data_IF_222125901584
#
_entry.id   IF_222125901584
#
_cell.length_a   1.000
_cell.length_b   1.000
_cell.length_c   1.000
_cell.angle_alpha   90.00
_cell.angle_beta   90.00
_cell.angle_gamma   90.00
#
_symmetry.space_group_name_H-M   'P 1'
#
loop_
_entity.id
_entity.type
_entity.pdbx_description
1 polymer ?
#
# COMPACT_ATOMS: atom_id res chain seq x y z
N UNK A 1 17.16 76.13 31.76
CA UNK A 1 18.83 75.85 31.60
C UNK A 1 19.12 75.21 30.46
N UNK A 2 20.07 75.05 29.59
CA UNK A 2 19.96 74.44 28.40
C UNK A 2 20.78 72.78 28.35
N UNK A 3 19.94 71.99 27.22
CA UNK A 3 20.27 70.76 26.66
C UNK A 3 20.86 69.82 27.05
N UNK A 4 20.64 68.72 26.47
CA UNK A 4 21.10 67.58 25.49
C UNK A 4 20.13 66.50 24.99
N UNK A 5 20.33 66.80 23.63
CA UNK A 5 20.77 66.03 22.61
C UNK A 5 19.80 64.72 22.32
N UNK A 6 18.86 64.81 21.29
CA UNK A 6 18.76 63.85 20.11
C UNK A 6 19.10 62.55 20.64
N UNK A 7 18.51 61.36 19.43
CA UNK A 7 17.71 61.49 18.70
C UNK A 7 17.45 59.75 17.96
N UNK A 8 16.38 59.20 18.25
CA UNK A 8 16.03 57.87 17.40
C UNK A 8 14.90 57.71 17.52
N UNK A 9 13.81 58.49 16.11
CA UNK A 9 12.81 57.75 15.47
C UNK A 9 13.17 57.42 13.96
N UNK A 10 12.38 56.40 13.56
CA UNK A 10 12.86 55.29 12.28
C UNK A 10 13.38 54.23 12.77
N UNK A 11 12.28 52.83 12.71
CA UNK A 11 11.99 52.33 11.74
C UNK A 11 10.65 51.76 12.14
N UNK A 12 9.56 51.96 11.42
CA UNK A 12 8.05 50.88 11.13
C UNK A 12 8.86 50.25 10.14
N UNK A 13 9.01 48.86 10.70
CA UNK A 13 8.78 47.74 9.48
C UNK A 13 10.06 46.46 9.72
N UNK A 14 8.92 45.50 10.38
CA UNK A 14 8.99 44.24 10.56
C UNK A 14 8.01 43.88 10.90
N UNK A 15 6.83 44.16 10.28
CA UNK A 15 4.94 43.15 10.25
C UNK A 15 5.01 42.77 9.16
N UNK A 16 5.64 41.85 8.25
CA UNK A 16 5.49 41.46 7.07
C UNK A 16 6.04 40.20 7.14
N UNK A 17 5.95 38.82 6.92
CA UNK A 17 6.06 37.67 6.33
C UNK A 17 6.61 36.67 7.48
N UNK A 18 5.50 36.15 8.65
CA UNK A 18 5.47 34.71 8.80
C UNK A 18 3.96 34.52 8.82
N UNK A 19 3.37 34.66 7.55
CA UNK A 19 2.16 34.19 7.71
C UNK A 19 2.01 33.53 5.63
N UNK A 20 1.92 31.77 5.74
CA UNK A 20 1.29 31.25 4.87
C UNK A 20 2.86 30.63 4.74
N UNK A 21 2.21 29.15 4.54
CA UNK A 21 2.76 27.83 3.82
C UNK A 21 3.65 27.11 5.22
N UNK A 22 3.04 26.40 5.92
CA UNK A 22 3.98 25.31 6.60
C UNK A 22 2.48 24.45 7.37
N UNK A 23 1.77 24.10 6.74
CA UNK A 23 0.92 22.95 7.28
C UNK A 23 1.18 21.63 6.73
N UNK A 24 2.80 21.47 7.11
CA UNK A 24 2.61 20.13 7.07
C UNK A 24 1.97 19.18 8.16
N UNK A 25 0.61 19.15 7.76
CA UNK A 25 -0.22 18.11 8.18
C UNK A 25 -0.14 17.07 8.24
N UNK A 26 1.09 16.39 8.52
CA UNK A 26 1.13 14.81 7.80
C UNK A 26 -0.24 14.30 8.33
N UNK A 27 -1.31 13.94 7.41
CA UNK A 27 -1.91 13.14 6.61
C UNK A 27 -1.73 11.82 6.82
N UNK A 28 -0.91 11.23 7.96
CA UNK A 28 -0.69 9.86 8.66
C UNK A 28 -2.28 9.19 8.89
N UNK A 29 -3.25 8.93 8.45
CA UNK A 29 -4.41 8.15 8.70
C UNK A 29 -4.13 7.01 8.20
N UNK A 30 -3.64 5.93 9.04
CA UNK A 30 -3.99 4.47 9.90
C UNK A 30 -4.75 3.45 8.46
N UNK A 31 -4.55 4.05 7.09
CA UNK A 31 -5.24 2.76 6.51
C UNK A 31 -4.12 2.13 5.95
N UNK A 32 -2.66 2.42 6.52
CA UNK A 32 -1.69 1.63 5.95
C UNK A 32 -1.12 0.23 5.91
N UNK A 33 -1.98 -0.68 6.07
CA UNK A 33 -1.77 -2.19 5.99
C UNK A 33 -3.01 -2.61 5.70
N UNK A 34 -3.60 -3.37 4.65
CA UNK A 34 -4.27 -4.09 4.06
C UNK A 34 -4.45 -5.19 4.88
N UNK A 35 -3.22 -5.57 5.29
CA UNK A 35 -3.32 -7.12 6.23
C UNK A 35 -3.78 -7.02 7.43
N UNK A 36 -3.95 -5.99 7.74
CA UNK A 36 -4.94 -5.53 9.43
C UNK A 36 -6.33 -6.23 9.21
N UNK A 37 -6.56 -5.66 7.58
CA UNK A 37 -7.86 -5.17 8.02
C UNK A 37 -9.52 -6.11 8.27
N UNK A 38 -8.83 -7.22 8.14
CA UNK A 38 -9.64 -8.25 8.35
C UNK A 38 -9.37 -9.14 9.47
N UNK A 39 -8.23 -8.34 10.57
CA UNK A 39 -7.72 -8.78 11.90
C UNK A 39 -6.93 -10.33 11.42
N UNK A 40 -5.88 -9.85 10.22
CA UNK A 40 -4.87 -11.00 9.84
C UNK A 40 -5.70 -12.09 9.80
N UNK A 41 -6.58 -12.50 9.13
CA UNK A 41 -7.36 -13.94 9.16
C UNK A 41 -6.93 -14.72 7.28
N UNK A 42 -6.67 -13.12 6.20
CA UNK A 42 -5.96 -13.52 5.36
C UNK A 42 -4.93 -12.85 5.15
N UNK A 43 -4.03 -13.11 3.95
CA UNK A 43 -3.03 -12.82 3.62
C UNK A 43 -3.23 -12.49 1.93
N UNK A 44 -2.76 -11.31 1.67
CA UNK A 44 -3.43 -10.46 0.05
C UNK A 44 -2.30 -10.44 -0.78
N UNK A 45 -2.70 -10.51 -1.67
CA UNK A 45 -1.84 -10.95 -2.84
C UNK A 45 -2.02 -9.25 -3.73
N UNK A 46 -1.23 -8.31 -4.06
CA UNK A 46 -1.55 -6.95 -4.38
C UNK A 46 -1.10 -6.93 -5.84
N UNK A 47 -1.76 -6.68 -6.77
CA UNK A 47 -1.31 -6.72 -8.51
C UNK A 47 -1.95 -4.98 -8.79
N UNK A 48 -1.02 -4.65 -8.91
CA UNK A 48 -0.89 -2.93 -9.31
C UNK A 48 -0.93 -3.22 -11.35
N UNK A 49 -1.24 -2.77 -11.93
CA UNK A 49 -1.29 -2.35 -13.48
C UNK A 49 -1.59 -0.72 -14.21
N UNK A 50 -0.76 -0.52 -15.10
CA UNK A 50 -1.43 0.85 -15.42
C UNK A 50 -2.91 0.83 -16.07
N UNK A 51 -3.57 -0.34 -16.43
CA UNK A 51 -4.34 -0.68 -17.30
C UNK A 51 -4.57 -2.11 -17.57
N UNK A 52 -6.01 -2.01 -18.16
CA UNK A 52 -6.28 -3.70 -17.90
C UNK A 52 -5.97 -4.74 -19.43
N UNK A 53 -4.93 -4.02 -19.77
CA UNK A 53 -4.64 -4.44 -20.82
C UNK A 53 -2.82 -5.01 -20.81
N UNK A 54 -3.03 -4.61 -19.75
CA UNK A 54 -0.81 -5.03 -19.28
C UNK A 54 -0.55 -6.49 -19.39
N UNK A 55 0.22 -6.66 -20.59
CA UNK A 55 0.53 -8.12 -20.44
C UNK A 55 0.64 -9.04 -19.26
N UNK A 56 1.50 -8.46 -18.38
CA UNK A 56 1.58 -8.96 -16.70
C UNK A 56 0.34 -9.42 -15.99
N UNK A 57 -0.72 -8.38 -16.07
CA UNK A 57 -1.55 -8.86 -15.52
C UNK A 57 -2.21 -9.79 -16.27
N UNK A 58 -2.60 -9.71 -17.61
CA UNK A 58 -2.97 -10.86 -17.74
C UNK A 58 -2.72 -12.25 -17.58
N UNK A 59 -1.31 -12.16 -17.75
CA UNK A 59 -0.84 -13.58 -17.75
C UNK A 59 -0.74 -13.94 -16.03
N UNK A 60 -0.68 -13.04 -14.87
CA UNK A 60 -1.06 -13.21 -13.29
C UNK A 60 -2.33 -13.64 -13.44
N UNK A 61 -3.15 -13.01 -13.89
CA UNK A 61 -4.85 -13.85 -14.16
C UNK A 61 -4.74 -15.19 -14.46
N UNK A 62 -4.01 -15.43 -15.77
CA UNK A 62 -4.43 -16.94 -15.95
C UNK A 62 -3.77 -17.62 -15.27
N UNK A 63 -2.76 -17.18 -14.67
CA UNK A 63 -2.06 -18.31 -13.29
C UNK A 63 -3.10 -18.36 -12.43
N UNK A 64 -3.46 -17.81 -11.67
CA UNK A 64 -4.32 -17.47 -10.77
C UNK A 64 -5.02 -18.08 -11.01
N UNK A 65 -6.19 -17.83 -11.27
CA UNK A 65 -7.36 -18.71 -12.15
C UNK A 65 -6.94 -20.34 -11.83
N UNK A 66 -6.12 -20.81 -12.35
CA UNK A 66 -5.26 -22.03 -12.75
C UNK A 66 -5.00 -22.60 -11.12
N UNK A 67 -4.31 -22.05 -10.49
CA UNK A 67 -4.13 -22.09 -9.14
C UNK A 67 -5.27 -21.52 -7.88
N UNK A 68 -6.50 -21.59 -8.45
CA UNK A 68 -7.62 -20.89 -7.69
C UNK A 68 -7.74 -21.84 -5.96
N UNK A 69 -7.62 -23.68 -6.00
CA UNK A 69 -7.24 -24.16 -5.18
C UNK A 69 -6.15 -23.45 -3.77
N UNK A 70 -5.47 -23.80 -4.55
CA UNK A 70 -3.90 -23.11 -3.96
C UNK A 70 -4.21 -21.92 -3.03
N UNK A 71 -4.34 -20.85 -3.78
CA UNK A 71 -5.27 -19.68 -3.08
C UNK A 71 -5.90 -19.62 -1.89
N UNK A 72 -7.23 -20.24 -2.16
CA UNK A 72 -7.95 -21.10 -0.89
C UNK A 72 -7.74 -21.49 -0.44
N UNK A 73 -6.66 -22.51 0.18
CA UNK A 73 -5.93 -23.36 0.91
C UNK A 73 -5.04 -22.60 1.97
N UNK A 74 -4.55 -21.50 1.15
CA UNK A 74 -3.47 -20.14 1.99
C UNK A 74 -4.11 -19.10 2.19
N UNK A 75 -5.94 -18.80 2.51
CA UNK A 75 -6.25 -17.74 2.79
C UNK A 75 -5.74 -16.33 1.85
N UNK A 76 -5.80 -16.67 1.04
CA UNK A 76 -4.79 -15.48 -0.28
C UNK A 76 -6.06 -15.09 -1.11
N UNK A 77 -6.25 -13.69 -0.35
CA UNK A 77 -7.46 -12.70 -1.16
C UNK A 77 -6.15 -11.76 -2.18
N UNK A 78 -6.75 -11.86 -3.73
CA UNK A 78 -6.12 -11.39 -4.65
C UNK A 78 -6.77 -9.66 -4.44
N UNK A 79 -5.95 -8.94 -4.53
CA UNK A 79 -6.20 -7.19 -4.86
C UNK A 79 -5.74 -6.62 -5.92
N UNK A 80 -6.54 -6.35 -7.09
CA UNK A 80 -6.26 -5.70 -8.12
C UNK A 80 -5.83 -4.69 -7.84
N UNK A 81 -4.81 -3.43 -8.34
CA UNK A 81 -5.20 -2.17 -9.16
C UNK A 81 -4.64 -1.74 -10.07
N UNK A 82 -5.83 -1.34 -10.83
CA UNK A 82 -5.90 -1.30 -12.26
C UNK A 82 -6.51 -0.01 -12.76
N UNK A 83 -5.50 1.48 -13.10
CA UNK A 83 -5.82 2.86 -12.84
C UNK A 83 -5.82 3.09 -11.51
N UNK A 84 -7.10 3.51 -11.29
CA UNK A 84 -7.74 4.22 -10.37
C UNK A 84 -8.86 2.96 -9.91
N UNK A 85 -8.86 1.85 -9.88
CA UNK A 85 -9.93 0.85 -9.48
C UNK A 85 -9.35 -0.12 -8.77
N UNK A 86 -9.73 -0.98 -7.55
CA UNK A 86 -9.30 -1.97 -6.73
C UNK A 86 -10.75 -2.69 -6.67
N UNK A 87 -10.14 -3.86 -6.96
CA UNK A 87 -11.24 -4.76 -7.08
C UNK A 87 -10.41 -6.23 -5.70
N UNK A 88 -11.23 -7.11 -5.35
CA UNK A 88 -10.47 -8.04 -4.23
C UNK A 88 -11.26 -9.95 -4.86
N UNK A 89 -10.61 -10.23 -4.94
CA UNK A 89 -11.19 -11.71 -5.42
C UNK A 89 -10.81 -12.85 -4.18
N UNK A 90 -11.50 -13.71 -3.54
CA UNK A 90 -12.36 -13.79 -3.56
C UNK A 90 -13.57 -12.45 -3.13
N UNK A 91 -14.74 -11.61 -3.26
CA UNK A 91 -15.72 -10.52 -2.31
C UNK A 91 -15.72 -10.69 -1.44
N UNK A 92 -15.32 -9.81 -0.20
CA UNK A 92 -14.98 -9.52 0.98
C UNK A 92 -16.30 -8.18 1.14
N UNK A 93 -16.71 -8.09 2.56
CA UNK A 93 -17.48 -7.09 2.89
C UNK A 93 -16.52 -5.73 3.47
N UNK A 94 -15.41 -5.81 3.94
CA UNK A 94 -14.33 -5.01 3.94
C UNK A 94 -14.48 -4.18 3.19
N UNK A 95 -14.29 -2.36 3.41
CA UNK A 95 -13.87 -1.78 1.75
C UNK A 95 -12.61 -1.47 1.85
N UNK A 96 -11.94 -1.90 0.32
CA UNK A 96 -10.63 -1.72 0.54
C UNK A 96 -10.35 0.00 -0.04
N UNK A 97 -8.94 0.04 0.53
CA UNK A 97 -8.43 1.49 0.57
C UNK A 97 -8.41 2.55 -0.82
N UNK A 98 -8.69 3.01 -1.64
CA UNK A 98 -8.26 3.99 -2.62
C UNK A 98 -6.95 3.33 -3.34
N UNK A 99 -7.38 3.10 -4.77
CA UNK A 99 -6.20 2.98 -5.44
C UNK A 99 -4.58 3.58 -4.85
N UNK A 100 -5.19 5.00 -5.35
CA UNK A 100 -4.17 6.23 -4.76
C UNK A 100 -3.47 6.01 -3.42
N UNK A 101 -4.01 5.76 -2.44
CA UNK A 101 -3.67 5.29 -1.11
C UNK A 101 -2.59 4.15 -1.05
N UNK A 102 -3.44 2.84 -1.61
CA UNK A 102 -2.52 1.85 -1.91
C UNK A 102 -1.23 1.87 -2.74
N UNK A 103 -1.22 2.99 -4.31
CA UNK A 103 0.07 2.78 -4.72
C UNK A 103 0.68 3.64 -3.67
N UNK A 104 0.34 4.41 -3.06
CA UNK A 104 1.40 5.38 -2.19
C UNK A 104 1.93 4.60 -1.61
N UNK A 105 1.17 4.18 -0.40
CA UNK A 105 2.09 2.85 0.57
C UNK A 105 2.92 1.95 0.41
N UNK A 106 2.21 1.15 -0.94
CA UNK A 106 3.75 0.54 -1.54
C UNK A 106 4.66 1.04 -2.42
N UNK A 107 4.75 2.53 -2.84
CA UNK A 107 5.53 3.20 -3.65
C UNK A 107 5.20 2.71 -4.66
N UNK A 108 4.35 2.80 -5.55
CA UNK A 108 4.11 2.45 -7.28
C UNK A 108 3.58 3.21 -7.83
N UNK A 109 4.19 3.51 -9.12
CA UNK A 109 4.16 4.46 -9.80
C UNK A 109 2.48 4.09 -10.85
N UNK A 110 1.99 4.68 -11.24
CA UNK A 110 0.76 4.34 -11.72
C UNK A 110 1.17 3.55 -13.28
N UNK A 111 2.14 4.07 -13.96
CA UNK A 111 2.70 3.72 -14.96
C UNK A 111 3.37 2.28 -14.71
N UNK A 112 3.47 1.87 -13.58
CA UNK A 112 4.14 0.15 -13.18
C UNK A 112 2.94 -0.62 -12.76
N UNK A 113 3.48 -1.83 -13.53
CA UNK A 113 3.23 -3.34 -12.73
C UNK A 113 3.94 -3.46 -11.40
N UNK A 114 3.11 -4.39 -10.48
CA UNK A 114 3.95 -5.02 -9.51
C UNK A 114 2.92 -5.81 -8.84
N UNK A 115 3.76 -7.06 -8.52
CA UNK A 115 3.21 -7.74 -7.44
C UNK A 115 3.56 -7.82 -6.27
N UNK A 116 2.61 -8.08 -5.16
CA UNK A 116 3.09 -8.10 -3.40
C UNK A 116 2.36 -8.71 -2.78
N UNK A 117 3.34 -9.63 -1.95
CA UNK A 117 2.83 -10.83 -0.76
C UNK A 117 2.51 -9.74 0.04
N UNK A 118 1.59 -9.99 0.63
CA UNK A 118 1.42 -9.18 2.32
C UNK A 118 1.13 -10.51 2.82
N UNK A 119 1.44 -10.77 4.08
CA UNK A 119 1.43 -11.33 5.05
C UNK A 119 -0.01 -11.37 6.16
N UNK A 120 -0.26 -12.01 6.86
CA UNK A 120 -1.58 -12.25 7.87
C UNK A 120 -1.15 -11.29 8.85
N UNK A 121 -0.33 -10.65 9.00
CA UNK A 121 0.49 -9.51 9.83
C UNK A 121 0.48 -8.14 9.33
N UNK A 122 0.16 -8.11 8.12
CA UNK A 122 0.20 -6.54 7.35
C UNK A 122 1.73 -6.53 7.21
N UNK A 123 2.54 -7.41 6.38
CA UNK A 123 4.24 -7.06 6.43
C UNK A 123 4.30 -7.82 4.66
N UNK A 124 4.90 -6.51 4.26
CA UNK A 124 5.62 -7.23 2.82
C UNK A 124 6.37 -8.40 3.08
N UNK A 125 5.98 -9.55 2.45
CA UNK A 125 6.74 -10.68 2.41
C UNK A 125 7.37 -10.67 1.12
N UNK A 126 7.07 -10.51 -0.27
CA UNK A 126 7.62 -10.66 -1.49
C UNK A 126 7.11 -9.09 -2.25
N UNK A 127 8.11 -9.44 -3.37
CA UNK A 127 7.87 -7.88 -4.27
C UNK A 127 8.47 -8.09 -5.77
N UNK A 128 7.34 -8.14 -7.02
CA UNK A 128 8.21 -8.33 -7.84
C UNK A 128 7.62 -7.78 -9.02
N UNK A 129 8.55 -6.72 -10.20
CA UNK A 129 7.73 -6.14 -11.54
C UNK A 129 7.37 -6.78 -12.44
N UNK A 130 7.22 -8.10 -12.17
CA UNK A 130 6.37 -8.88 -13.43
C UNK A 130 5.73 -9.94 -12.80
N UNK A 131 4.96 -11.02 -13.64
CA UNK A 131 3.83 -11.88 -13.51
C UNK A 131 4.84 -12.99 -12.87
N UNK A 132 4.31 -13.28 -11.54
CA UNK A 132 4.95 -14.58 -10.60
C UNK A 132 4.10 -15.37 -10.73
N UNK A 133 4.48 -16.67 -11.10
CA UNK A 133 3.91 -18.23 -10.61
C UNK A 133 3.58 -18.23 -9.32
N UNK A 134 2.60 -19.21 -9.35
CA UNK A 134 1.95 -18.96 -8.13
C UNK A 134 2.06 -20.38 -7.27
N UNK A 135 3.69 -21.12 -7.64
CA UNK A 135 3.87 -22.13 -7.26
C UNK A 135 5.42 -20.83 -6.30
N UNK A 136 5.85 -20.00 -6.51
CA UNK A 136 6.85 -19.55 -6.10
C UNK A 136 5.63 -18.66 -4.58
N UNK A 137 4.66 -17.91 -4.98
CA UNK A 137 3.82 -17.22 -3.76
C UNK A 137 3.82 -18.40 -2.83
N UNK A 138 3.39 -19.53 -3.21
CA UNK A 138 3.28 -20.74 -2.32
C UNK A 138 4.25 -21.32 -1.41
N UNK A 139 5.61 -21.67 -2.27
CA UNK A 139 6.54 -21.61 -1.17
C UNK A 139 7.44 -20.94 -0.42
N UNK A 140 7.03 -19.22 -0.22
CA UNK A 140 7.35 -18.23 0.30
C UNK A 140 6.34 -18.31 1.36
N UNK A 141 4.71 -18.62 1.03
CA UNK A 141 3.84 -18.74 2.03
C UNK A 141 4.24 -19.45 3.06
N UNK A 142 4.32 -21.24 2.92
CA UNK A 142 4.44 -22.08 3.24
C UNK A 142 5.99 -22.07 4.03
N UNK A 143 7.11 -21.51 3.87
CA UNK A 143 7.84 -21.02 4.23
C UNK A 143 7.74 -20.57 5.53
N UNK A 144 6.76 -19.42 5.98
CA UNK A 144 6.42 -18.62 6.61
C UNK A 144 6.04 -19.46 8.37
N UNK A 145 6.87 -18.97 9.29
CA UNK A 145 6.08 -19.92 10.66
C UNK A 145 5.07 -19.21 11.32
N UNK A 146 4.31 -18.96 10.77
CA UNK A 146 2.86 -18.83 11.13
C UNK A 146 2.01 -19.83 10.53
N UNK A 147 2.38 -20.12 9.23
CA UNK A 147 1.93 -21.01 8.23
C UNK A 147 2.29 -22.54 8.88
N UNK A 148 3.19 -22.49 9.07
CA UNK A 148 3.81 -24.06 9.66
C UNK A 148 3.28 -24.58 11.54
N UNK A 149 3.24 -23.35 11.86
CA UNK A 149 1.44 -23.88 13.20
C UNK A 149 0.42 -24.14 12.71
N UNK A 150 0.05 -23.48 11.37
CA UNK A 150 -1.51 -23.85 10.89
C UNK A 150 -1.37 -25.38 10.80
N UNK A 151 -0.27 -25.76 10.07
CA UNK A 151 -0.66 -26.99 9.61
C UNK A 151 -0.35 -28.43 10.70
N UNK A 152 0.25 -27.61 12.03
CA UNK A 152 0.60 -28.69 12.82
C UNK A 152 -1.04 -28.73 13.91
N UNK A 153 -1.83 -27.30 13.99
CA UNK A 153 -2.78 -27.77 14.35
C UNK A 153 -4.21 -28.23 13.66
N UNK A 154 -3.51 -28.71 12.24
CA UNK A 154 -5.39 -29.30 12.03
C UNK A 154 -4.97 -30.78 11.83
#
# INVERSE_FOLDING_TARGET
MRKKTMSISSWVLFFLCCALLGKAQSAESDHSKIGLMDKGKHRFLLIFAPDSQNEFLLEQDKMLRQAHLGLSERDLLVVQVVENNVEINPHVKEEMPPAASLRQTYKINPAQFAVILVGKDGTEKYRAAHAQAPAVLFDIIDSMPMRQHEKRSE
#
